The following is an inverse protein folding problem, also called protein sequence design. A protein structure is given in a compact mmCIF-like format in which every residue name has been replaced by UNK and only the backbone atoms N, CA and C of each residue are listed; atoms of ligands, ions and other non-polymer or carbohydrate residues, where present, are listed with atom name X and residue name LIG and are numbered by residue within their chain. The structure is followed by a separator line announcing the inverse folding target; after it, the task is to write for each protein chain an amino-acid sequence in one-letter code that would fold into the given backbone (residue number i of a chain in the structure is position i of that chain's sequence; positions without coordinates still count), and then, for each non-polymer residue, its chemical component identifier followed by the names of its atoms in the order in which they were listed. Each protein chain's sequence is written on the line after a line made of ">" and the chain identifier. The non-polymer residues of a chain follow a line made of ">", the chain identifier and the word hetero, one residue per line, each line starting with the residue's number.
data_IF_815446795963
#
_entry.id   IF_815446795963
#
_cell.length_a   1.000
_cell.length_b   1.000
_cell.length_c   1.000
_cell.angle_alpha   90.00
_cell.angle_beta   90.00
_cell.angle_gamma   90.00
#
_symmetry.space_group_name_H-M   'P 1'
#
loop_
_entity.id
_entity.type
_entity.pdbx_description
1 polymer ?
#
# COMPACT_ATOMS: atom_id res chain seq x y z
N UNK A 1 19.22 -11.24 15.73
CA UNK A 1 18.09 -11.16 14.63
C UNK A 1 17.78 -12.03 15.51
N UNK A 2 16.92 -11.82 15.39
CA UNK A 2 16.72 -12.30 15.38
C UNK A 2 16.37 -13.33 15.39
N UNK A 3 15.89 -13.38 15.97
CA UNK A 3 14.60 -14.31 15.61
C UNK A 3 14.15 -14.91 14.27
N UNK A 4 14.92 -14.41 13.60
CA UNK A 4 15.46 -15.18 12.19
C UNK A 4 16.32 -16.17 11.98
N UNK A 5 16.96 -16.60 13.29
CA UNK A 5 18.29 -16.85 13.05
C UNK A 5 18.58 -18.00 11.86
N UNK A 6 17.49 -19.07 11.94
CA UNK A 6 16.95 -20.19 10.96
C UNK A 6 16.53 -20.13 9.90
N UNK A 7 16.34 -18.30 9.61
CA UNK A 7 15.78 -17.81 8.23
C UNK A 7 17.17 -17.64 7.02
N UNK A 8 17.11 -18.37 5.68
CA UNK A 8 18.40 -17.43 4.95
C UNK A 8 17.43 -15.80 5.10
N UNK A 9 18.66 -15.98 4.54
CA UNK A 9 18.68 -14.09 4.73
C UNK A 9 18.13 -13.09 3.00
N UNK A 10 18.27 -14.63 1.93
CA UNK A 10 17.75 -14.21 0.94
C UNK A 10 15.97 -14.61 0.74
N UNK A 11 15.69 -15.37 1.43
CA UNK A 11 13.59 -15.84 2.16
C UNK A 11 13.59 -14.18 2.49
N UNK A 12 14.43 -13.66 3.31
CA UNK A 12 13.68 -12.71 4.22
C UNK A 12 13.56 -11.84 3.59
N UNK A 13 14.66 -11.03 2.46
CA UNK A 13 15.24 -10.07 1.83
C UNK A 13 13.84 -10.35 0.45
N UNK A 14 13.65 -11.35 0.37
CA UNK A 14 12.19 -12.18 -1.11
C UNK A 14 10.84 -11.41 -0.76
N UNK A 15 10.91 -11.92 1.35
CA UNK A 15 9.37 -11.33 1.73
C UNK A 15 9.18 -10.10 1.77
N UNK A 16 10.22 -9.66 2.45
CA UNK A 16 9.86 -7.79 2.70
C UNK A 16 10.12 -7.12 1.75
N UNK A 17 10.40 -7.73 0.22
CA UNK A 17 10.88 -7.14 -0.90
C UNK A 17 9.49 -7.49 -1.93
N UNK A 18 8.75 -7.70 -1.96
CA UNK A 18 7.73 -8.89 -2.86
C UNK A 18 8.11 -8.19 -4.47
N UNK A 19 8.07 -8.55 -5.36
CA UNK A 19 8.72 -8.59 -6.86
C UNK A 19 7.38 -7.40 -7.40
N UNK A 20 6.48 -7.58 -7.28
CA UNK A 20 5.26 -6.54 -6.89
C UNK A 20 4.94 -5.66 -5.96
N UNK A 21 4.46 -4.49 -6.08
CA UNK A 21 3.90 -3.69 -5.24
C UNK A 21 2.55 -4.16 -4.97
N UNK A 22 1.92 -4.10 -3.54
CA UNK A 22 0.94 -4.28 -2.92
C UNK A 22 0.19 -3.28 -2.69
N UNK A 23 -1.57 -3.04 -3.43
CA UNK A 23 -1.89 -1.79 -3.09
C UNK A 23 -2.93 -2.19 -1.56
N UNK A 24 -2.37 -0.69 -1.00
CA UNK A 24 -3.52 -1.51 0.47
C UNK A 24 -5.59 -2.05 0.03
N UNK A 25 -5.68 -1.47 -1.29
CA UNK A 25 -7.02 -1.86 -1.46
C UNK A 25 -6.94 -3.34 -1.19
N UNK A 26 -5.70 -3.99 -2.13
CA UNK A 26 -5.77 -5.59 -2.02
C UNK A 26 -6.23 -6.31 -0.32
N UNK A 27 -5.44 -5.48 0.75
CA UNK A 27 -5.42 -6.07 1.58
C UNK A 27 -7.23 -5.83 2.38
N UNK A 28 -7.65 -4.70 1.94
CA UNK A 28 -8.84 -4.25 2.79
C UNK A 28 -9.80 -5.07 1.91
N UNK A 29 -9.72 -5.60 0.48
CA UNK A 29 -10.93 -6.33 -0.37
C UNK A 29 -10.74 -7.83 0.31
N UNK A 30 -9.78 -8.41 1.21
CA UNK A 30 -9.24 -9.38 2.00
C UNK A 30 -10.03 -9.47 3.40
N UNK A 31 -9.75 -8.14 4.04
CA UNK A 31 -10.52 -7.63 5.18
C UNK A 31 -12.06 -8.20 5.22
N UNK A 32 -12.94 -7.76 4.00
CA UNK A 32 -13.82 -7.53 4.05
C UNK A 32 -14.68 -8.64 3.70
N UNK A 33 -13.79 -9.25 2.95
CA UNK A 33 -14.11 -10.92 2.96
C UNK A 33 -13.91 -11.56 3.94
N UNK A 34 -12.95 -11.65 5.04
CA UNK A 34 -13.10 -12.17 6.11
C UNK A 34 -14.56 -11.86 7.31
N UNK A 35 -14.19 -10.14 7.45
CA UNK A 35 -15.92 -9.93 7.60
C UNK A 35 -17.49 -10.31 7.66
N UNK A 36 -16.92 -10.84 5.93
CA UNK A 36 -18.27 -10.98 5.35
C UNK A 36 -19.32 -9.89 5.21
N UNK A 37 -18.78 -8.98 5.11
CA UNK A 37 -19.25 -7.68 4.42
C UNK A 37 -19.49 -7.40 2.59
N UNK A 38 -20.25 -6.50 2.14
CA UNK A 38 -20.03 -6.57 0.67
C UNK A 38 -19.61 -5.43 0.96
N UNK A 39 -18.92 -4.83 -0.35
CA UNK A 39 -18.61 -3.51 -0.77
C UNK A 39 -19.58 -2.20 -0.22
N UNK A 40 -20.60 -2.98 -1.13
CA UNK A 40 -21.83 -1.94 -1.05
C UNK A 40 -21.93 -1.60 0.58
N UNK A 41 -21.96 -2.56 1.38
CA UNK A 41 -22.52 -2.16 2.79
C UNK A 41 -21.13 -1.59 3.51
N UNK A 42 -20.01 -1.50 2.81
CA UNK A 42 -19.35 -0.84 3.79
C UNK A 42 -19.30 0.97 3.13
N UNK A 43 -19.65 0.94 1.50
CA UNK A 43 -19.92 2.18 0.96
C UNK A 43 -20.88 3.07 1.89
N UNK A 44 -22.32 2.08 2.22
CA UNK A 44 -22.83 2.63 3.25
C UNK A 44 -22.39 3.40 4.95
N UNK A 45 -21.88 2.17 5.50
CA UNK A 45 -20.92 2.45 6.38
C UNK A 45 -20.37 3.43 6.72
N UNK A 46 -19.26 4.17 5.62
CA UNK A 46 -18.36 4.97 5.33
C UNK A 46 -19.16 6.66 4.80
N UNK A 47 -20.30 6.09 4.21
CA UNK A 47 -20.57 7.25 3.70
C UNK A 47 -20.47 7.92 2.29
N UNK A 48 -19.58 6.86 1.42
CA UNK A 48 -19.43 7.37 0.37
C UNK A 48 -19.51 6.60 -0.61
N UNK A 49 -18.84 6.74 -2.31
CA UNK A 49 -19.37 6.18 -3.14
C UNK A 49 -19.20 4.81 -3.25
N UNK A 50 -20.14 3.91 -3.68
CA UNK A 50 -19.57 2.78 -3.87
C UNK A 50 -18.51 3.24 -4.99
N UNK A 51 -18.61 3.61 -6.11
CA UNK A 51 -17.68 3.31 -6.85
C UNK A 51 -16.13 3.76 -7.01
N UNK A 52 -16.34 5.11 -6.01
CA UNK A 52 -15.04 5.19 -5.74
C UNK A 52 -14.54 4.44 -4.64
N UNK A 53 -15.21 3.88 -3.46
CA UNK A 53 -14.42 2.41 -2.74
C UNK A 53 -14.21 1.42 -3.66
N UNK A 54 -15.05 1.24 -4.73
CA UNK A 54 -14.45 -0.06 -5.62
C UNK A 54 -12.86 -0.04 -6.53
N UNK A 55 -12.81 1.58 -6.82
CA UNK A 55 -11.81 1.89 -7.52
C UNK A 55 -10.85 1.47 -6.31
N UNK A 56 -10.81 2.16 -5.22
CA UNK A 56 -9.46 1.63 -4.06
C UNK A 56 -9.32 0.45 -3.82
N UNK A 57 -10.35 -0.64 -4.04
CA UNK A 57 -10.28 -1.96 -3.77
C UNK A 57 -9.90 -2.36 -4.89
N UNK A 58 -9.77 -2.23 -6.27
CA UNK A 58 -9.08 -2.76 -7.31
C UNK A 58 -7.48 -1.77 -7.78
N UNK A 59 -7.44 -0.95 -6.81
CA UNK A 59 -5.71 -0.59 -7.02
C UNK A 59 -6.15 1.04 -7.59
N UNK A 60 -7.05 1.21 -8.21
CA UNK A 60 -7.25 2.43 -9.40
C UNK A 60 -6.94 4.29 -8.65
N UNK A 61 -7.24 3.87 -7.35
CA UNK A 61 -7.38 5.00 -6.43
C UNK A 61 -6.65 4.80 -5.85
N UNK A 62 -5.83 5.84 -4.79
CA UNK A 62 -5.23 5.62 -3.45
C UNK A 62 -6.08 5.73 -2.15
N UNK A 63 -5.46 5.54 -1.54
CA UNK A 63 -6.45 5.38 -0.33
C UNK A 63 -5.94 6.64 0.86
N UNK A 64 -6.30 7.90 0.86
CA UNK A 64 -6.31 9.06 0.88
C UNK A 64 -6.71 9.09 2.46
N UNK A 65 -6.06 10.15 3.10
CA UNK A 65 -6.51 10.55 4.49
C UNK A 65 -7.06 10.23 5.47
N UNK A 66 -8.19 11.02 4.12
CA UNK A 66 -9.86 10.73 4.85
C UNK A 66 -10.47 9.52 4.97
N UNK A 67 -9.98 8.55 3.62
CA UNK A 67 -10.57 7.65 3.59
C UNK A 67 -9.96 6.67 4.58
N UNK A 68 -8.92 6.74 4.98
CA UNK A 68 -8.12 6.13 6.18
C UNK A 68 -8.62 6.03 7.24
N UNK A 69 -9.47 7.25 7.76
CA UNK A 69 -9.83 7.58 8.98
C UNK A 69 -11.02 7.17 8.98
N UNK A 70 -11.74 7.17 8.03
CA UNK A 70 -12.67 6.93 7.49
C UNK A 70 -12.94 4.88 7.87
N UNK A 71 -11.58 3.82 7.29
CA UNK A 71 -11.82 2.76 7.34
C UNK A 71 -11.53 2.59 9.26
N UNK A 72 -10.58 3.46 9.92
CA UNK A 72 -10.66 3.36 11.04
C UNK A 72 -11.52 3.36 11.78
N UNK A 73 -12.61 4.13 11.58
CA UNK A 73 -14.16 4.13 12.25
C UNK A 73 -14.60 3.00 11.65
N UNK A 74 -14.86 2.46 10.95
CA UNK A 74 -15.22 1.58 10.15
C UNK A 74 -15.36 0.21 10.85
N UNK A 75 -13.62 -0.10 10.40
CA UNK A 75 -12.88 -1.46 10.83
C UNK A 75 -12.50 -1.56 12.50
N UNK A 76 -12.11 -0.43 12.79
CA UNK A 76 -11.21 -0.07 14.01
C UNK A 76 -9.82 -0.43 13.65
N UNK A 77 -9.19 -0.30 12.34
CA UNK A 77 -7.68 -0.55 11.97
C UNK A 77 -7.21 0.85 11.48
N UNK A 78 -5.90 1.09 12.50
CA UNK A 78 -5.68 2.25 12.78
C UNK A 78 -5.16 2.59 11.21
N UNK A 79 -5.79 3.99 11.04
CA UNK A 79 -5.80 5.40 9.89
C UNK A 79 -4.13 5.22 9.48
N UNK A 80 -3.13 5.15 10.56
CA UNK A 80 -1.80 5.03 10.13
C UNK A 80 -1.43 4.08 9.30
N UNK A 81 -1.52 2.88 9.67
CA UNK A 81 -1.30 1.55 9.15
C UNK A 81 -2.09 2.01 7.18
N UNK A 82 -3.47 2.19 7.28
CA UNK A 82 -3.51 2.30 5.87
C UNK A 82 -2.66 3.64 5.36
N UNK A 83 -2.28 4.69 5.55
CA UNK A 83 -1.35 5.62 5.08
C UNK A 83 0.02 5.11 4.74
N UNK A 84 0.51 4.20 5.91
CA UNK A 84 1.80 3.51 5.63
C UNK A 84 1.42 2.59 4.52
N UNK A 85 0.72 1.45 4.30
CA UNK A 85 0.87 0.82 3.52
C UNK A 85 0.97 1.66 1.79
N UNK A 86 -0.03 2.70 2.02
CA UNK A 86 -0.02 3.58 0.90
C UNK A 86 0.98 4.39 0.37
N UNK A 87 1.69 4.99 0.80
CA UNK A 87 3.21 5.28 0.79
C UNK A 87 3.98 4.27 0.40
N UNK A 88 4.23 3.03 1.01
CA UNK A 88 5.54 1.79 0.73
C UNK A 88 4.73 1.99 -0.86
N UNK A 89 3.26 1.77 -0.93
CA UNK A 89 3.25 0.69 -2.00
C UNK A 89 3.58 1.93 -3.53
N UNK A 90 3.28 3.46 -2.96
CA UNK A 90 3.81 4.51 -4.13
C UNK A 90 5.24 4.32 -3.67
N UNK A 91 5.95 4.57 -3.28
CA UNK A 91 7.97 4.05 -3.46
C UNK A 91 8.08 3.05 -4.24
N UNK A 92 7.52 2.04 -3.87
CA UNK A 92 7.69 0.79 -4.60
C UNK A 92 7.47 1.08 -6.30
N UNK A 93 6.20 1.68 -6.80
CA UNK A 93 5.72 2.03 -8.14
C UNK A 93 6.84 3.12 -8.41
N UNK A 94 7.24 3.66 -7.73
CA UNK A 94 8.04 4.96 -8.13
C UNK A 94 9.59 4.42 -8.38
N UNK A 95 10.53 3.77 -7.32
CA UNK A 95 11.08 3.11 -7.76
C UNK A 95 10.94 1.99 -8.64
N UNK A 96 10.07 1.40 -9.41
CA UNK A 96 9.99 0.82 -10.41
C UNK A 96 9.96 1.30 -11.94
N UNK A 97 10.09 2.85 -11.64
CA UNK A 97 9.83 3.78 -12.92
C UNK A 97 11.18 4.08 -13.62
N UNK A 98 10.96 3.63 -14.85
CA UNK A 98 12.28 3.91 -15.25
C UNK A 98 12.99 5.53 -15.81
N UNK A 99 12.35 6.05 -16.24
CA UNK A 99 11.70 7.60 -15.92
C UNK A 99 12.82 8.45 -14.73
N UNK A 100 12.51 7.84 -13.82
CA UNK A 100 12.36 8.09 -12.49
C UNK A 100 13.90 7.38 -11.88
N UNK A 101 13.99 6.58 -12.78
CA UNK A 101 15.38 5.56 -12.02
C UNK A 101 16.52 6.47 -13.46
N UNK A 102 15.93 6.87 -14.08
CA UNK A 102 17.00 7.31 -15.06
C UNK A 102 17.77 9.08 -14.28
N UNK A 103 16.54 9.39 -13.90
CA UNK A 103 16.42 10.69 -13.73
C UNK A 103 17.59 10.55 -12.54
N UNK A 104 17.72 9.79 -11.66
CA UNK A 104 18.22 9.65 -10.32
C UNK A 104 19.98 9.34 -10.67
N UNK A 105 20.21 8.70 -11.56
CA UNK A 105 21.43 8.28 -12.34
C UNK A 105 21.94 9.32 -12.68
N UNK A 106 21.63 10.29 -13.30
CA UNK A 106 22.34 11.98 -13.41
C UNK A 106 22.19 12.89 -12.07
N UNK A 107 21.48 12.94 -11.06
CA UNK A 107 21.42 13.44 -10.09
C UNK A 107 22.80 12.62 -9.22
N UNK A 108 22.69 11.76 -9.20
CA UNK A 108 23.73 11.17 -8.54
C UNK A 108 25.19 11.25 -8.84
N UNK A 109 25.39 11.52 -10.42
CA UNK A 109 26.53 12.26 -11.15
C UNK A 109 27.09 13.24 -10.91
N UNK A 110 26.02 14.17 -10.68
CA UNK A 110 26.30 15.55 -10.39
C UNK A 110 26.18 15.31 -9.36
N UNK A 111 25.81 14.77 -8.34
CA UNK A 111 25.79 14.56 -6.69
C UNK A 111 27.24 14.33 -6.56
N UNK A 112 28.50 13.52 -6.76
CA UNK A 112 29.30 12.75 -7.20
C UNK A 112 30.44 13.83 -7.44
N UNK A 113 30.33 15.01 -7.80
CA UNK A 113 31.20 15.99 -7.93
C UNK A 113 31.50 17.29 -6.83
N UNK A 114 30.75 17.51 -6.44
CA UNK A 114 30.56 18.13 -5.05
C UNK A 114 30.53 17.39 -4.04
#
# INVERSE_FOLDING_TARGET
>A
MITMQNIDPQMIANNMMPSEPVHPGTLLKEEIEYLGITQKQLAQQMGVSYSVLNEILNGKRPVSIEYALYLEAVLGIDAQLWIQMQADYNLQVAKSDRKINRHLLEIRKIAAVF
#
